data_IF_281301081898
#
_entry.id   IF_281301081898
#
_cell.length_a   1.000
_cell.length_b   1.000
_cell.length_c   1.000
_cell.angle_alpha   90.00
_cell.angle_beta   90.00
_cell.angle_gamma   90.00
#
_symmetry.space_group_name_H-M   'P 1'
#
loop_
_entity.id
_entity.type
_entity.pdbx_description
1 polymer ?
#
# COMPACT_ATOMS: atom_id res chain seq x y z
N UNK A 1 -19.83 -3.33 -0.68
CA UNK A 1 -18.17 -3.32 -1.40
C UNK A 1 -17.64 -4.86 -1.06
N UNK A 2 -17.60 -5.44 -0.56
CA UNK A 2 -17.07 -7.21 -0.30
C UNK A 2 -17.93 -7.86 -1.87
N UNK A 3 -19.36 -7.57 -2.09
CA UNK A 3 -20.17 -7.73 -3.29
C UNK A 3 -19.45 -8.02 -4.17
N UNK A 4 -18.67 -6.27 -4.62
CA UNK A 4 -18.36 -5.98 -5.77
C UNK A 4 -17.06 -6.23 -6.05
N UNK A 5 -16.18 -6.45 -5.06
CA UNK A 5 -14.77 -7.12 -4.98
C UNK A 5 -14.93 -8.11 -5.93
N UNK A 6 -15.77 -9.27 -4.71
CA UNK A 6 -16.13 -10.68 -5.70
C UNK A 6 -16.48 -10.79 -7.20
N UNK A 7 -17.65 -10.17 -6.95
CA UNK A 7 -17.61 -10.03 -8.67
C UNK A 7 -16.66 -9.62 -9.79
N UNK A 8 -16.16 -8.89 -9.52
CA UNK A 8 -14.89 -8.21 -10.25
C UNK A 8 -13.65 -9.23 -10.55
N UNK A 9 -13.12 -9.80 -8.85
CA UNK A 9 -12.73 -11.29 -9.20
C UNK A 9 -13.19 -12.21 -10.13
N UNK A 10 -14.58 -12.35 -10.37
CA UNK A 10 -15.09 -13.49 -11.13
C UNK A 10 -14.62 -13.01 -12.69
N UNK A 11 -14.79 -11.91 -12.88
CA UNK A 11 -14.48 -11.50 -13.90
C UNK A 11 -12.86 -11.09 -14.40
N UNK A 12 -12.03 -11.15 -13.59
CA UNK A 12 -10.87 -11.33 -13.74
C UNK A 12 -9.98 -9.57 -13.80
N UNK A 13 -11.13 -9.44 -13.23
CA UNK A 13 -10.72 -7.68 -12.92
C UNK A 13 -10.32 -7.23 -11.37
N UNK A 14 -9.22 -6.65 -11.65
CA UNK A 14 -8.40 -6.65 -10.06
C UNK A 14 -8.38 -5.42 -9.73
N UNK A 15 -9.29 -5.33 -8.04
CA UNK A 15 -9.70 -4.44 -7.20
C UNK A 15 -8.48 -3.99 -6.15
N UNK A 16 -8.04 -2.32 -6.37
CA UNK A 16 -7.16 -2.23 -5.81
C UNK A 16 -8.21 -0.81 -4.98
N UNK A 17 -7.33 -1.05 -3.60
CA UNK A 17 -7.79 0.32 -2.36
C UNK A 17 -6.86 1.02 -2.63
N UNK A 18 -6.88 2.64 -2.48
CA UNK A 18 -6.26 4.07 -2.67
C UNK A 18 -6.35 4.35 -0.78
N UNK A 19 -5.35 5.25 -0.84
CA UNK A 19 -5.34 5.88 0.43
C UNK A 19 -5.82 5.53 1.41
N UNK A 20 -5.31 4.20 1.75
CA UNK A 20 -5.13 3.53 2.76
C UNK A 20 -4.48 4.14 4.27
N UNK A 21 -3.51 4.94 4.28
CA UNK A 21 -2.72 6.22 4.32
C UNK A 21 -3.94 7.47 5.01
N UNK A 22 -4.39 6.90 4.94
CA UNK A 22 -5.97 8.17 4.85
C UNK A 22 -7.04 7.90 5.94
N UNK A 23 -7.45 6.67 5.93
CA UNK A 23 -7.78 5.83 6.34
C UNK A 23 -7.54 4.65 7.34
N UNK A 24 -6.66 4.74 8.05
CA UNK A 24 -6.19 3.90 9.01
C UNK A 24 -7.17 2.58 9.24
N UNK A 25 -8.20 2.91 9.96
CA UNK A 25 -9.21 2.05 10.39
C UNK A 25 -9.74 0.99 9.54
N UNK A 26 -9.59 0.63 7.81
CA UNK A 26 -9.66 0.28 7.30
C UNK A 26 -8.55 -1.12 6.56
N UNK A 27 -7.52 -1.09 7.61
CA UNK A 27 -6.56 -1.84 7.76
C UNK A 27 -7.49 -3.16 8.48
N UNK A 28 -8.23 -3.01 8.96
CA UNK A 28 -9.07 -4.08 9.79
C UNK A 28 -9.62 -4.77 8.94
N UNK A 29 -10.41 -4.28 7.67
CA UNK A 29 -11.06 -4.88 7.00
C UNK A 29 -10.37 -5.53 5.43
N UNK A 30 -8.80 -5.17 5.15
CA UNK A 30 -8.28 -5.65 4.46
C UNK A 30 -8.39 -6.76 4.53
N UNK A 31 -8.19 -7.51 5.57
CA UNK A 31 -8.32 -9.29 5.20
C UNK A 31 -9.41 -9.97 4.95
N UNK A 32 -10.90 -9.29 4.65
CA UNK A 32 -11.54 -9.45 4.27
C UNK A 32 -12.38 -9.29 2.87
N UNK A 33 -11.52 -8.57 2.31
CA UNK A 33 -11.00 -7.94 0.99
C UNK A 33 -10.31 -8.60 -0.22
N UNK A 34 -10.96 -9.06 -1.33
CA UNK A 34 -10.18 -10.12 -2.54
C UNK A 34 -9.63 -8.79 -3.42
N UNK A 35 -8.52 -8.19 -2.59
CA UNK A 35 -7.46 -6.91 -3.12
C UNK A 35 -6.34 -7.68 -4.03
N UNK A 36 -6.13 -6.74 -5.42
CA UNK A 36 -5.18 -7.19 -5.99
C UNK A 36 -3.83 -6.20 -5.22
N UNK A 37 -4.19 -5.08 -5.40
CA UNK A 37 -3.15 -3.78 -4.81
C UNK A 37 -3.62 -3.13 -3.54
N UNK A 38 -2.60 -2.45 -2.82
CA UNK A 38 -2.85 -1.51 -2.56
C UNK A 38 -2.47 0.14 -2.71
N UNK A 39 -2.57 1.16 -2.83
CA UNK A 39 -1.99 2.27 -3.35
C UNK A 39 -1.90 3.17 -2.27
N UNK A 40 -0.13 3.54 -1.55
CA UNK A 40 -0.17 4.54 -0.03
C UNK A 40 0.48 6.01 -1.03
N UNK A 41 -0.11 7.31 -0.70
CA UNK A 41 0.54 8.42 -0.79
C UNK A 41 1.99 8.17 -0.25
N UNK A 42 2.85 9.02 -1.35
CA UNK A 42 4.01 9.07 -1.04
C UNK A 42 4.33 10.29 -0.02
N UNK A 43 3.83 11.23 0.56
CA UNK A 43 4.22 11.73 1.57
C UNK A 43 3.87 11.21 2.78
N UNK A 44 2.88 10.47 3.36
CA UNK A 44 2.83 9.64 4.57
C UNK A 44 4.33 8.01 4.15
N UNK A 45 4.39 8.14 3.06
CA UNK A 45 5.82 6.96 2.88
C UNK A 45 7.38 7.63 3.48
N UNK A 46 7.36 9.30 2.84
CA UNK A 46 8.69 9.97 3.52
C UNK A 46 8.61 10.28 5.44
N UNK A 47 7.32 10.49 5.54
CA UNK A 47 7.10 10.55 6.99
C UNK A 47 7.53 9.30 7.94
N UNK A 48 7.56 8.59 7.36
CA UNK A 48 7.95 7.30 8.03
C UNK A 48 9.17 6.99 8.12
N UNK A 49 10.39 8.25 7.77
CA UNK A 49 11.75 8.08 8.16
C UNK A 49 11.78 8.90 9.43
N UNK A 50 10.79 10.29 9.74
CA UNK A 50 11.64 11.03 10.63
C UNK A 50 10.37 10.81 12.32
N UNK A 51 9.00 9.79 11.58
CA UNK A 51 7.80 9.57 12.21
C UNK A 51 8.14 8.32 12.71
N UNK A 52 7.77 7.66 13.48
CA UNK A 52 7.86 6.66 14.50
C UNK A 52 6.77 5.80 14.26
N UNK A 53 5.27 6.29 14.37
CA UNK A 53 4.57 6.24 14.80
C UNK A 53 3.91 6.02 13.24
N UNK A 54 4.06 6.76 12.49
CA UNK A 54 3.90 6.56 10.46
C UNK A 54 4.67 5.37 10.43
N UNK A 55 5.79 5.04 10.55
CA UNK A 55 7.07 3.84 10.23
C UNK A 55 5.71 2.89 10.84
N UNK A 56 5.39 2.61 11.89
CA UNK A 56 5.16 1.21 12.49
C UNK A 56 3.49 1.42 11.91
N UNK A 57 2.37 2.44 11.83
CA UNK A 57 1.86 1.80 10.67
C UNK A 57 1.32 1.73 9.49
N UNK A 58 3.06 2.40 8.91
CA UNK A 58 3.30 2.08 7.45
C UNK A 58 3.55 0.52 7.06
N UNK A 59 4.63 -0.07 8.32
CA UNK A 59 5.05 -1.24 8.14
C UNK A 59 3.40 -2.31 8.88
N UNK A 60 2.64 -1.97 9.42
CA UNK A 60 1.54 -3.15 9.74
C UNK A 60 0.72 -2.82 8.03
N UNK A 61 0.14 -2.13 7.43
CA UNK A 61 -0.54 -1.46 6.73
C UNK A 61 0.63 -2.92 5.43
N UNK A 62 1.70 -3.00 5.12
CA UNK A 62 2.84 -3.35 4.35
C UNK A 62 2.24 -5.23 4.10
N UNK A 63 2.81 -5.23 5.90
CA UNK A 63 2.51 -6.42 5.84
C UNK A 63 1.28 -7.55 6.24
N UNK A 64 0.53 -6.22 6.52
CA UNK A 64 -1.43 -6.90 6.16
C UNK A 64 -1.66 -7.13 5.01
N UNK A 65 -1.19 -6.28 3.80
CA UNK A 65 -1.23 -6.75 2.36
C UNK A 65 -0.63 -8.15 1.78
N UNK A 66 0.78 -7.72 2.11
CA UNK A 66 1.90 -9.30 2.00
C UNK A 66 1.00 -10.54 2.53
N UNK A 67 0.73 -11.08 3.61
CA UNK A 67 -0.05 -11.90 4.35
C UNK A 67 -1.10 -12.08 3.63
N UNK A 68 -1.73 -11.87 2.39
CA UNK A 68 -3.07 -11.77 1.98
C UNK A 68 -1.97 -11.70 0.25
N UNK A 69 -0.95 -11.97 -0.10
CA UNK A 69 -0.73 -11.73 -0.72
C UNK A 69 -0.80 -10.66 -2.14
N UNK A 70 -1.16 -9.38 -1.62
CA UNK A 70 -1.53 -8.31 -1.67
C UNK A 70 -0.63 -7.40 -2.03
N UNK A 71 -0.32 -6.54 -3.24
CA UNK A 71 0.38 -5.78 -3.68
C UNK A 71 0.71 -4.60 -3.07
N UNK A 72 1.44 -3.91 -2.66
CA UNK A 72 1.67 -2.94 -2.14
C UNK A 72 2.66 -1.56 -3.18
N UNK A 73 1.66 -0.35 -3.26
CA UNK A 73 2.41 0.65 -4.84
C UNK A 73 2.38 1.81 -3.64
N UNK A 74 3.63 2.79 -3.64
CA UNK A 74 3.92 3.78 -3.43
C UNK A 74 3.76 4.65 -4.67
N UNK A 75 2.34 5.98 -4.38
CA UNK A 75 2.38 6.63 -5.93
C UNK A 75 3.23 7.65 -6.12
N UNK A 76 3.90 7.99 -5.59
CA UNK A 76 4.60 9.64 -5.79
C UNK A 76 6.12 9.11 -5.44
N UNK A 77 6.94 9.44 -6.25
CA UNK A 77 8.67 9.30 -5.90
C UNK A 77 8.15 9.96 -4.70
N UNK A 78 9.55 9.17 -3.90
CA UNK A 78 10.11 9.86 -2.52
C UNK A 78 11.69 9.50 -2.51
N UNK A 79 12.22 10.72 -1.45
CA UNK A 79 13.96 10.20 -0.94
C UNK A 79 14.20 9.07 -1.17
N UNK A 80 15.71 9.03 -1.87
CA UNK A 80 16.15 7.36 -2.30
C UNK A 80 16.28 7.03 -0.89
N UNK A 81 16.44 7.12 0.50
CA UNK A 81 16.51 6.58 1.83
C UNK A 81 14.66 5.93 2.10
N UNK A 82 14.00 6.95 1.49
CA UNK A 82 12.73 6.25 2.38
C UNK A 82 12.46 4.92 0.88
N UNK A 83 13.07 5.48 -0.55
CA UNK A 83 12.78 4.27 -1.55
C UNK A 83 13.04 3.06 -1.25
N UNK A 84 14.47 3.28 -0.69
CA UNK A 84 15.59 2.24 -0.34
C UNK A 84 14.57 0.94 0.71
N UNK A 85 14.56 2.07 2.02
CA UNK A 85 13.37 1.10 2.83
C UNK A 85 12.34 0.26 2.37
N UNK A 86 11.38 0.79 1.72
CA UNK A 86 10.42 0.55 1.10
C UNK A 86 10.60 -0.54 0.70
N UNK A 87 11.58 -0.59 -0.52
CA UNK A 87 12.16 -2.00 -1.16
C UNK A 87 12.24 -2.62 -0.18
N UNK A 88 13.02 -2.80 0.81
CA UNK A 88 13.40 -3.92 1.98
C UNK A 88 11.83 -4.50 2.76
N UNK A 89 10.77 -3.55 2.40
CA UNK A 89 9.62 -3.85 3.11
C UNK A 89 8.77 -4.29 2.08
N UNK A 90 9.47 -4.66 0.99
CA UNK A 90 8.48 -5.38 0.23
C UNK A 90 7.71 -4.32 -1.19
N UNK A 91 7.34 -3.08 -0.62
CA UNK A 91 6.48 -1.99 -1.23
C UNK A 91 7.28 -2.08 -2.70
N UNK A 92 6.34 -1.54 -4.30
CA UNK A 92 6.62 -1.30 -5.16
C UNK A 92 6.75 0.67 -5.46
N UNK A 93 7.52 1.21 -6.01
CA UNK A 93 7.57 2.40 -6.41
C UNK A 93 7.75 2.96 -7.80
N UNK A 94 7.19 4.42 -7.90
CA UNK A 94 7.16 4.52 -9.32
C UNK A 94 8.69 4.58 -9.84
N UNK A 95 9.21 4.16 -11.04
CA UNK A 95 10.17 4.29 -11.91
C UNK A 95 10.74 5.89 -11.70
N UNK A 96 11.93 6.13 -11.39
CA UNK A 96 12.01 7.30 -11.29
C UNK A 96 12.41 7.60 -12.74
N UNK A 97 11.68 8.20 -14.01
CA UNK A 97 12.37 8.51 -15.21
C UNK A 97 12.69 10.18 -15.08
N UNK A 98 14.37 9.66 -15.19
CA UNK A 98 14.91 11.35 -15.40
C UNK A 98 14.68 11.25 -16.71
N UNK A 99 14.44 12.76 -16.62
CA UNK A 99 13.96 13.85 -17.37
C UNK A 99 14.93 15.02 -17.12
#
# INVERSE_FOLDING_TARGET
MAELCDETALAHVGVGLRRLDQSPKALWHLPSLPLRYVKLGGYFAEQSLSNPGVRHLLEAMISTAQDQGVRVYITDAVAPEAAAWLRIKGASLPVQSQG
#
